data_IF_406297415251
#
_entry.id   IF_406297415251
#
_cell.length_a   1.000
_cell.length_b   1.000
_cell.length_c   1.000
_cell.angle_alpha   90.00
_cell.angle_beta   90.00
_cell.angle_gamma   90.00
#
_symmetry.space_group_name_H-M   'P 1'
#
loop_
_entity.id
_entity.type
_entity.pdbx_description
1 polymer ?
#
# COMPACT_ATOMS: atom_id res chain seq x y z
N UNK A 1 -8.77 -14.94 -9.22
CA UNK A 1 -7.98 -13.60 -9.06
C UNK A 1 -6.88 -13.40 -7.71
N UNK A 2 -5.49 -13.12 -7.81
CA UNK A 2 -4.65 -13.37 -6.74
C UNK A 2 -3.54 -12.13 -6.65
N UNK A 3 -4.75 -11.42 -5.60
CA UNK A 3 -4.45 -10.07 -4.81
C UNK A 3 -3.18 -10.08 -3.79
N UNK A 4 -2.38 -8.98 -4.21
CA UNK A 4 -1.21 -8.83 -3.80
C UNK A 4 -1.67 -7.99 -1.84
N UNK A 5 -1.42 -9.24 -1.12
CA UNK A 5 -2.27 -8.83 0.18
C UNK A 5 -1.06 -9.35 1.15
N UNK A 6 0.40 -8.16 1.42
CA UNK A 6 0.93 -9.13 2.11
C UNK A 6 0.47 -9.04 3.78
N UNK A 7 -0.23 -8.45 3.97
CA UNK A 7 -1.16 -8.61 5.16
C UNK A 7 -1.44 -9.97 5.45
N UNK A 8 -2.62 -10.69 5.00
CA UNK A 8 -3.05 -11.58 4.95
C UNK A 8 -2.21 -12.95 4.32
N UNK A 9 -1.09 -12.70 3.84
CA UNK A 9 0.19 -13.36 3.43
C UNK A 9 1.07 -13.68 4.37
N UNK A 10 1.23 -12.60 5.38
CA UNK A 10 2.16 -12.14 6.54
C UNK A 10 1.99 -13.49 7.61
N UNK A 11 0.26 -13.78 7.69
CA UNK A 11 0.19 -14.97 8.20
C UNK A 11 0.06 -14.71 9.92
N UNK A 12 0.09 -13.68 10.34
CA UNK A 12 0.68 -13.45 11.75
C UNK A 12 -0.50 -12.95 12.12
N UNK A 13 -1.31 -13.18 13.57
CA UNK A 13 -2.59 -12.86 14.25
C UNK A 13 -2.35 -11.43 14.83
N UNK A 14 -1.62 -10.78 15.24
CA UNK A 14 -0.96 -9.78 15.90
C UNK A 14 -1.57 -8.07 14.84
N UNK A 15 -1.48 -8.31 13.60
CA UNK A 15 -1.72 -6.94 12.96
C UNK A 15 -2.13 -7.21 11.61
N UNK A 16 -3.48 -6.85 11.25
CA UNK A 16 -4.19 -6.90 9.81
C UNK A 16 -4.20 -5.66 9.13
N UNK A 17 -4.84 -5.62 7.82
CA UNK A 17 -5.35 -4.76 7.08
C UNK A 17 -5.87 -3.21 8.00
N UNK A 18 -7.37 -4.37 8.65
CA UNK A 18 -7.74 -3.11 9.48
C UNK A 18 -7.23 -2.39 10.60
N UNK A 19 -5.88 -2.94 11.54
CA UNK A 19 -5.19 -2.06 11.99
C UNK A 19 -4.66 -0.56 11.52
N UNK A 20 -4.63 -0.62 10.34
CA UNK A 20 -4.08 0.52 9.79
C UNK A 20 -5.00 1.63 8.98
N UNK A 21 -4.67 3.08 9.83
CA UNK A 21 -5.20 4.39 9.85
C UNK A 21 -4.60 5.00 8.26
N UNK A 22 -4.98 5.55 7.46
CA UNK A 22 -5.04 6.26 6.46
C UNK A 22 -6.10 8.02 6.52
N UNK A 23 -5.12 9.03 6.41
CA UNK A 23 -5.96 10.15 6.48
C UNK A 23 -5.75 10.84 5.14
N UNK A 24 -7.19 10.68 4.09
CA UNK A 24 -7.09 11.04 2.65
C UNK A 24 -7.49 12.86 2.72
N UNK A 25 -6.64 13.36 1.81
CA UNK A 25 -7.08 14.50 1.91
C UNK A 25 -7.94 15.55 1.59
N UNK A 26 -9.11 14.37 1.26
CA UNK A 26 -10.34 15.23 1.21
C UNK A 26 -10.97 15.31 2.81
N UNK A 27 -10.44 14.81 3.98
CA UNK A 27 -10.86 15.14 5.78
C UNK A 27 -10.97 13.47 5.93
N UNK A 28 -11.00 12.47 5.36
CA UNK A 28 -11.78 11.27 5.58
C UNK A 28 -10.68 10.43 6.35
N UNK A 29 -10.86 9.52 6.99
CA UNK A 29 -9.56 9.03 8.14
C UNK A 29 -10.51 7.70 7.85
N UNK A 30 -9.69 6.72 7.58
CA UNK A 30 -10.21 5.19 6.92
C UNK A 30 -9.53 4.19 7.42
N UNK A 31 -9.92 2.79 7.61
CA UNK A 31 -9.17 1.81 7.75
C UNK A 31 -9.34 1.31 6.42
N UNK A 32 -7.87 0.51 6.14
CA UNK A 32 -7.14 -0.11 5.05
C UNK A 32 -8.18 -0.86 4.15
N UNK A 33 -8.74 -1.60 5.54
CA UNK A 33 -9.80 -2.78 4.89
C UNK A 33 -10.99 -2.56 4.57
N UNK A 34 -11.31 -1.20 4.91
CA UNK A 34 -12.53 -0.11 4.66
C UNK A 34 -12.44 0.47 3.03
N UNK A 35 -11.32 0.54 2.71
CA UNK A 35 -10.76 1.27 1.46
C UNK A 35 -11.34 0.41 0.15
N UNK A 36 -11.78 0.93 -0.97
CA UNK A 36 -11.74 0.34 -1.90
C UNK A 36 -10.76 -0.05 -3.19
N UNK A 37 -10.94 -1.40 -3.26
CA UNK A 37 -9.36 -2.47 -3.70
C UNK A 37 -9.69 -2.03 -5.27
N UNK A 38 -9.36 -1.69 -6.01
CA UNK A 38 -8.94 -1.52 -7.45
C UNK A 38 -7.59 -2.18 -7.90
N UNK A 39 -7.43 -2.93 -9.04
CA UNK A 39 -6.20 -3.87 -9.60
C UNK A 39 -5.50 -3.02 -10.99
N UNK A 40 -4.57 -2.21 -11.13
CA UNK A 40 -3.91 -1.55 -11.95
C UNK A 40 -2.43 -2.58 -12.62
N UNK A 41 -2.47 -3.37 -13.40
CA UNK A 41 -1.44 -4.57 -13.87
C UNK A 41 -1.26 -5.07 -12.49
N UNK A 42 0.29 -4.88 -12.18
CA UNK A 42 0.48 -5.86 -11.33
C UNK A 42 0.48 -5.20 -9.68
N UNK A 43 -0.57 -4.37 -9.78
CA UNK A 43 -0.56 -3.33 -8.14
C UNK A 43 -1.88 -3.56 -8.08
N UNK A 44 -2.02 -3.70 -6.08
CA UNK A 44 -2.75 -3.07 -5.88
C UNK A 44 -3.73 -1.80 -5.33
N UNK A 45 -4.29 -1.26 -5.47
CA UNK A 45 -4.85 -0.61 -5.20
C UNK A 45 -5.74 -0.12 -3.80
N UNK A 46 -5.72 0.56 -3.07
CA UNK A 46 -6.70 0.82 -1.99
C UNK A 46 -6.98 2.49 -2.49
N UNK A 47 -8.23 2.66 -2.81
CA UNK A 47 -8.81 3.77 -2.57
C UNK A 47 -9.82 4.43 -1.62
N UNK A 48 -9.54 6.22 -1.62
CA UNK A 48 -10.55 6.43 -0.82
C UNK A 48 -11.94 6.13 -1.08
N UNK A 49 -12.92 5.71 -0.25
CA UNK A 49 -14.83 5.75 -0.46
C UNK A 49 -15.17 6.70 -0.77
N UNK A 50 -14.82 7.90 -0.09
CA UNK A 50 -15.35 9.23 -0.43
C UNK A 50 -15.20 9.82 -1.50
N UNK A 51 -13.56 9.98 -1.99
CA UNK A 51 -13.12 10.85 -3.20
C UNK A 51 -12.34 9.95 -4.28
N UNK A 52 -12.61 8.63 -3.73
CA UNK A 52 -11.96 7.62 -5.26
C UNK A 52 -10.40 8.09 -5.22
N UNK A 53 -9.98 9.00 -5.01
CA UNK A 53 -8.43 8.92 -5.13
C UNK A 53 -7.30 7.57 -4.79
N UNK A 54 -6.46 7.06 -4.98
CA UNK A 54 -5.92 5.77 -4.36
C UNK A 54 -4.78 6.63 -3.64
N UNK A 55 -4.38 6.12 -2.32
CA UNK A 55 -3.92 6.39 -1.56
C UNK A 55 -2.66 5.73 -0.87
N UNK A 56 -3.22 4.25 -0.92
CA UNK A 56 -2.30 3.28 -0.62
C UNK A 56 -2.08 2.03 -1.93
N UNK A 57 -0.71 1.70 -2.06
CA UNK A 57 -0.62 0.42 -3.21
C UNK A 57 0.27 -0.60 -2.20
N UNK A 58 -0.25 -1.27 -3.18
CA UNK A 58 0.84 -3.15 -3.02
C UNK A 58 1.20 -3.79 -4.03
N UNK A 59 2.28 -3.94 -4.56
CA UNK A 59 2.97 -4.85 -5.35
C UNK A 59 3.94 -6.13 -4.99
N UNK A 60 4.05 -6.73 -5.33
CA UNK A 60 4.54 -7.99 -5.48
C UNK A 60 6.31 -8.12 -5.53
N UNK A 61 7.11 -7.89 -4.63
CA UNK A 61 8.69 -7.79 -5.18
C UNK A 61 9.22 -9.13 -5.34
N UNK A 62 8.52 -9.57 -6.81
CA UNK A 62 9.24 -10.71 -7.47
C UNK A 62 10.30 -10.82 -8.42
N UNK A 63 11.47 -10.98 -8.18
CA UNK A 63 12.59 -10.88 -8.76
C UNK A 63 12.46 -11.54 -10.09
N UNK A 64 11.76 -12.10 -10.47
CA UNK A 64 11.07 -12.75 -11.95
C UNK A 64 10.31 -11.70 -12.47
N UNK A 65 9.92 -10.95 -12.01
CA UNK A 65 9.20 -9.40 -12.27
C UNK A 65 10.06 -8.51 -12.48
N UNK A 66 11.78 -8.18 -11.96
CA UNK A 66 12.29 -7.22 -12.08
C UNK A 66 13.19 -8.13 -13.46
N UNK A 67 13.55 -9.33 -13.10
CA UNK A 67 14.71 -9.67 -14.91
C UNK A 67 13.84 -9.14 -15.92
N UNK A 68 12.05 -9.00 -16.27
CA UNK A 68 11.53 -8.33 -17.12
C UNK A 68 11.23 -7.23 -17.25
N UNK A 69 11.21 -6.35 -16.22
CA UNK A 69 11.25 -5.31 -16.12
C UNK A 69 12.21 -4.49 -16.66
N UNK A 70 11.96 -3.51 -17.74
CA UNK A 70 12.66 -2.74 -17.90
C UNK A 70 14.17 -1.82 -16.76
N UNK A 71 14.99 -1.43 -17.15
CA UNK A 71 15.83 -0.88 -15.80
C UNK A 71 15.73 0.12 -15.39
N UNK A 72 14.80 1.23 -15.58
CA UNK A 72 13.94 2.15 -15.04
C UNK A 72 13.48 1.40 -13.52
N UNK A 73 12.72 0.80 -13.90
CA UNK A 73 11.69 -0.37 -13.18
C UNK A 73 12.51 -0.74 -12.12
N UNK A 74 13.48 -1.60 -12.38
CA UNK A 74 14.78 -2.00 -11.64
C UNK A 74 15.34 -1.25 -9.90
N UNK A 75 15.59 -0.14 -10.59
CA UNK A 75 16.02 0.85 -9.63
C UNK A 75 14.90 1.64 -8.94
N UNK A 76 13.42 1.09 -9.08
CA UNK A 76 12.53 1.64 -8.65
C UNK A 76 11.98 1.09 -7.39
N UNK A 77 11.61 -0.15 -7.59
CA UNK A 77 11.67 -0.90 -6.69
C UNK A 77 12.04 -0.74 -5.32
N UNK A 78 13.70 -0.72 -5.43
CA UNK A 78 13.97 -0.40 -4.32
C UNK A 78 13.84 1.09 -3.83
N UNK A 79 13.12 1.88 -4.34
CA UNK A 79 12.84 3.10 -4.41
C UNK A 79 11.50 3.53 -3.82
N UNK A 80 10.49 2.44 -4.34
CA UNK A 80 9.40 3.09 -3.82
C UNK A 80 8.39 2.76 -3.17
N UNK A 81 8.82 1.62 -2.06
CA UNK A 81 8.14 1.53 -0.56
C UNK A 81 8.66 0.95 0.02
N UNK A 82 7.76 0.43 1.32
CA UNK A 82 7.76 -0.26 2.64
C UNK A 82 8.07 -2.02 2.07
N UNK A 83 9.08 -2.65 2.32
CA UNK A 83 9.08 -4.05 1.87
C UNK A 83 8.92 -4.89 3.08
N UNK A 84 7.99 -5.88 2.54
CA UNK A 84 7.40 -6.81 3.38
C UNK A 84 6.92 -7.78 2.93
N UNK A 85 7.93 -9.39 3.07
CA UNK A 85 8.07 -10.68 2.79
C UNK A 85 7.28 -10.68 1.71
N UNK A 86 7.97 -10.07 0.48
CA UNK A 86 7.99 -10.12 -0.99
C UNK A 86 6.83 -9.55 -1.55
N UNK A 87 7.01 -8.25 -0.99
CA UNK A 87 5.93 -7.13 -1.34
C UNK A 87 6.05 -5.79 -1.41
N UNK A 88 6.21 -4.93 -1.82
CA UNK A 88 6.62 -3.39 -1.85
C UNK A 88 5.12 -2.73 -1.70
N UNK A 89 5.42 -2.19 -0.58
CA UNK A 89 3.74 -1.25 -0.04
C UNK A 89 4.45 0.46 0.05
N UNK A 90 3.39 0.71 -0.85
CA UNK A 90 3.49 2.75 -1.15
C UNK A 90 2.18 3.52 -0.81
N UNK A 91 2.44 4.85 -0.72
CA UNK A 91 1.51 5.08 0.33
C UNK A 91 1.42 6.68 -0.03
N UNK A 92 0.53 8.03 -0.61
CA UNK A 92 0.35 9.63 -0.77
C UNK A 92 0.32 9.86 0.68
N UNK A 93 0.23 9.25 1.70
CA UNK A 93 -0.29 9.56 2.89
C UNK A 93 0.50 9.09 4.20
N UNK A 94 0.74 9.11 5.29
CA UNK A 94 1.28 8.57 6.07
C UNK A 94 0.72 7.78 6.60
N UNK A 95 0.65 6.45 7.42
CA UNK A 95 -0.08 5.57 7.76
C UNK A 95 0.29 5.13 9.08
N UNK A 96 -0.64 5.34 9.86
CA UNK A 96 -1.17 4.68 11.01
C UNK A 96 -1.08 3.93 11.16
N UNK A 97 -0.43 2.24 12.44
CA UNK A 97 -0.99 1.33 13.03
C UNK A 97 -1.91 1.89 14.40
N UNK A 98 -2.60 1.88 14.07
CA UNK A 98 -3.81 2.14 15.10
C UNK A 98 -4.39 0.93 15.11
N UNK A 99 -4.45 0.18 15.76
CA UNK A 99 -5.55 -1.41 15.83
C UNK A 99 -6.83 -0.81 16.29
N UNK A 100 -7.80 -1.20 16.39
CA UNK A 100 -9.05 -1.54 16.63
C UNK A 100 -9.67 -0.92 17.60
N UNK A 101 -10.44 0.06 18.37
CA UNK A 101 -10.53 0.23 20.02
C UNK A 101 -9.11 1.04 20.36
N UNK A 102 -8.02 1.22 20.00
CA UNK A 102 -6.74 2.11 20.37
C UNK A 102 -7.04 3.41 19.89
N UNK A 103 -6.67 4.06 21.56
CA UNK A 103 -6.54 6.05 20.75
C UNK A 103 -5.43 6.38 20.66
N UNK A 104 -4.46 5.66 20.50
CA UNK A 104 -3.23 5.87 20.37
C UNK A 104 -2.32 5.45 18.94
N UNK A 105 -1.72 6.52 18.50
CA UNK A 105 -0.84 5.41 16.99
C UNK A 105 0.44 4.82 17.82
N UNK A 106 0.62 3.48 17.24
CA UNK A 106 1.81 2.62 17.57
C UNK A 106 2.96 2.62 17.29
N UNK A 107 2.52 2.95 15.68
CA UNK A 107 3.79 2.90 15.01
C UNK A 107 3.16 4.46 13.81
N UNK A 108 3.88 5.11 13.15
CA UNK A 108 3.61 5.82 12.12
C UNK A 108 4.27 5.59 10.58
N UNK A 109 4.38 5.27 9.68
CA UNK A 109 4.53 4.89 8.66
C UNK A 109 4.69 6.06 7.44
N UNK A 110 6.06 6.60 7.08
CA UNK A 110 6.09 7.94 6.55
C UNK A 110 5.84 7.48 5.16
N UNK A 111 5.14 8.38 4.43
CA UNK A 111 4.45 8.57 2.58
C UNK A 111 5.78 8.27 1.87
N UNK A 112 5.20 7.31 0.89
CA UNK A 112 6.29 7.22 -0.01
C UNK A 112 5.78 7.34 -1.19
N UNK A 113 5.06 8.59 -1.55
CA UNK A 113 4.10 9.19 -2.67
C UNK A 113 4.79 8.63 -4.27
N UNK A 114 6.26 8.75 -4.06
CA UNK A 114 7.31 8.27 -5.56
C UNK A 114 6.56 7.19 -6.26
N UNK A 115 5.96 5.81 -5.20
CA UNK A 115 4.88 5.01 -5.52
C UNK A 115 4.23 5.16 -6.54
N UNK A 116 3.67 5.94 -6.71
CA UNK A 116 2.48 6.16 -7.48
C UNK A 116 2.75 7.11 -8.68
N UNK A 117 4.05 8.15 -8.75
CA UNK A 117 4.16 8.55 -10.03
C UNK A 117 4.27 7.86 -11.26
N UNK A 118 4.45 6.63 -11.08
CA UNK A 118 4.59 5.75 -12.23
C UNK A 118 3.92 4.88 -12.44
N UNK A 119 2.86 4.56 -11.78
CA UNK A 119 1.58 3.65 -12.17
C UNK A 119 0.17 4.73 -12.35
N UNK A 120 0.10 5.72 -12.06
CA UNK A 120 -1.19 6.99 -12.24
C UNK A 120 -0.75 7.63 -13.18
N UNK A 121 -0.04 7.88 -13.89
CA UNK A 121 0.44 8.22 -15.38
C UNK A 121 -0.14 7.70 -16.84
N UNK A 122 -0.87 7.02 -16.83
CA UNK A 122 -1.43 6.24 -18.15
C UNK A 122 -3.07 6.84 -18.19
#
# INVERSE_FOLDING_TARGET
MRYADPFRDAGRPETTDHDFLLNCSCGAEQRMDEMTLDETGPITLYECKRCTKSIAGVMTDDPDLEIHAPQSMTRLQERAGHHLRGYIIGSRVDVALRPEGGERDLLLIPATPYFFVQYLSL
#
